data_IF_660255588638
#
_entry.id   IF_660255588638
#
_cell.length_a   1.000
_cell.length_b   1.000
_cell.length_c   1.000
_cell.angle_alpha   90.00
_cell.angle_beta   90.00
_cell.angle_gamma   90.00
#
_symmetry.space_group_name_H-M   'P 1'
#
loop_
_entity.id
_entity.type
_entity.pdbx_description
1 polymer ?
#
# COMPACT_ATOMS: atom_id res chain seq x y z
N UNK A 1 -21.14 21.79 1.97
CA UNK A 1 -22.32 21.90 1.60
C UNK A 1 -22.65 20.59 0.57
N UNK A 2 -22.13 20.09 -0.40
CA UNK A 2 -22.41 18.76 -1.02
C UNK A 2 -22.80 17.74 -0.45
N UNK A 3 -22.46 17.46 1.09
CA UNK A 3 -22.97 16.25 1.80
C UNK A 3 -24.67 16.77 2.41
N UNK A 4 -24.75 17.83 2.44
CA UNK A 4 -26.07 18.25 2.82
C UNK A 4 -27.15 18.42 2.08
N UNK A 5 -26.33 18.60 0.43
CA UNK A 5 -27.29 18.39 -0.63
C UNK A 5 -27.58 16.90 -1.18
N UNK A 6 -26.71 16.04 -0.80
CA UNK A 6 -26.88 14.57 -0.97
C UNK A 6 -27.44 14.25 -0.02
N UNK A 7 -27.37 14.56 1.48
CA UNK A 7 -28.08 13.89 2.41
C UNK A 7 -30.02 14.39 2.67
N UNK A 8 -30.23 15.81 1.75
CA UNK A 8 -31.15 16.40 1.36
C UNK A 8 -32.07 15.41 0.12
N UNK A 9 -30.90 15.19 -0.77
CA UNK A 9 -31.28 13.97 -2.28
C UNK A 9 -32.11 12.53 -1.69
N UNK A 10 -31.19 12.25 -0.55
CA UNK A 10 -31.77 10.72 0.36
C UNK A 10 -33.06 10.99 0.99
N UNK A 11 -33.06 12.19 1.49
CA UNK A 11 -33.86 12.40 2.54
C UNK A 11 -35.56 12.59 1.58
N UNK A 12 -35.11 13.01 0.59
CA UNK A 12 -36.63 13.12 -0.35
C UNK A 12 -36.98 11.97 -1.16
N UNK A 13 -35.63 11.23 -1.34
CA UNK A 13 -35.74 9.68 -1.90
C UNK A 13 -36.69 8.52 -0.83
N UNK A 14 -36.50 8.91 -0.25
CA UNK A 14 -36.66 7.93 1.29
C UNK A 14 -37.99 7.99 1.49
N UNK A 15 -38.63 9.73 0.69
CA UNK A 15 -40.01 9.42 1.16
C UNK A 15 -40.92 9.71 -0.04
N UNK A 16 -40.29 9.82 -1.44
CA UNK A 16 -40.68 8.91 -2.47
C UNK A 16 -41.18 7.54 -2.38
N UNK A 17 -40.16 6.81 -2.10
CA UNK A 17 -40.25 5.61 -1.96
C UNK A 17 -41.31 5.05 -0.90
N UNK A 18 -41.65 5.22 0.15
CA UNK A 18 -42.67 5.70 1.22
C UNK A 18 -43.97 5.99 0.60
N UNK A 19 -44.30 7.02 0.11
CA UNK A 19 -45.27 7.68 -0.73
C UNK A 19 -45.66 6.61 -1.81
N UNK A 20 -44.73 6.30 -2.81
CA UNK A 20 -45.53 4.97 -3.74
C UNK A 20 -45.75 3.94 -3.04
N UNK A 21 -44.90 3.09 -2.23
CA UNK A 21 -45.38 2.15 -1.57
C UNK A 21 -46.44 2.49 -0.18
N UNK A 22 -46.90 3.50 0.19
CA UNK A 22 -47.82 3.93 0.67
C UNK A 22 -49.46 3.89 -0.03
N UNK A 23 -48.94 4.52 -1.28
CA UNK A 23 -50.20 4.66 -2.42
C UNK A 23 -50.59 2.88 -1.97
N UNK A 24 -49.86 1.89 -2.74
CA UNK A 24 -49.80 0.62 -2.25
C UNK A 24 -50.38 -0.01 -2.00
N UNK A 25 -50.35 0.21 -0.52
CA UNK A 25 -50.76 -0.08 0.55
C UNK A 25 -52.11 0.21 0.68
N UNK A 26 -52.73 1.54 0.58
CA UNK A 26 -54.08 1.96 0.85
C UNK A 26 -54.51 1.27 -0.16
N UNK A 27 -54.48 0.91 -1.87
CA UNK A 27 -55.23 0.83 -2.52
C UNK A 27 -55.46 -0.87 -2.65
N UNK A 28 -54.37 -2.05 -2.16
CA UNK A 28 -54.71 -3.01 -1.63
C UNK A 28 -56.12 -3.34 -0.63
N UNK A 29 -55.64 -1.79 0.19
CA UNK A 29 -57.09 -2.03 1.31
C UNK A 29 -58.18 -1.50 1.45
N UNK A 30 -58.28 -0.77 0.04
CA UNK A 30 -60.13 -1.05 -0.72
C UNK A 30 -60.43 -2.10 -1.52
N UNK A 31 -59.33 -2.79 -1.75
CA UNK A 31 -60.13 -4.45 -2.44
C UNK A 31 -61.44 -5.03 -1.26
N UNK A 32 -62.53 -4.71 -2.44
CA UNK A 32 -64.69 -5.39 -1.54
C UNK A 32 -63.81 -6.55 -0.79
N UNK A 33 -63.39 -7.51 -1.32
CA UNK A 33 -62.82 -8.69 -0.31
C UNK A 33 -62.15 -9.21 0.47
N UNK A 34 -61.79 -8.14 0.90
CA UNK A 34 -61.16 -8.28 2.20
C UNK A 34 -61.60 -7.75 3.44
N UNK A 35 -62.42 -6.73 3.56
CA UNK A 35 -63.52 -6.33 4.23
C UNK A 35 -64.87 -7.47 4.76
N UNK A 36 -65.30 -8.59 3.75
CA UNK A 36 -66.04 -9.26 4.56
C UNK A 36 -65.46 -10.35 5.55
N UNK A 37 -64.52 -10.53 5.44
CA UNK A 37 -63.27 -11.47 6.46
C UNK A 37 -63.18 -11.12 7.80
N UNK A 38 -63.29 -9.59 8.12
CA UNK A 38 -63.02 -9.19 9.26
C UNK A 38 -63.84 -8.72 9.67
N UNK A 39 -65.25 -8.42 9.01
CA UNK A 39 -66.57 -8.35 10.16
C UNK A 39 -66.88 -9.75 10.55
N UNK A 40 -66.36 -10.63 10.02
CA UNK A 40 -66.98 -12.18 10.80
C UNK A 40 -66.32 -12.78 12.06
N UNK A 41 -65.30 -11.91 12.61
CA UNK A 41 -64.53 -12.55 13.64
C UNK A 41 -65.23 -11.72 14.75
N UNK A 42 -65.80 -10.32 15.08
CA UNK A 42 -66.19 -9.61 16.05
C UNK A 42 -67.27 -10.02 16.47
N UNK A 43 -67.45 -11.35 17.66
CA UNK A 43 -68.56 -11.36 18.07
C UNK A 43 -69.73 -10.28 18.21
N UNK A 44 -70.94 -10.43 17.77
CA UNK A 44 -72.51 -9.21 17.50
C UNK A 44 -72.72 -8.97 19.16
N UNK A 45 -72.25 -8.07 19.79
CA UNK A 45 -73.01 -7.28 20.89
C UNK A 45 -72.83 -5.59 20.77
N UNK A 46 -73.86 -5.25 20.63
CA UNK A 46 -74.33 -4.01 21.02
C UNK A 46 -74.11 -2.85 20.02
N UNK A 47 -75.50 -2.80 19.85
CA UNK A 47 -75.86 -1.92 18.64
C UNK A 47 -75.39 0.09 19.06
N UNK A 48 -74.31 0.79 18.03
CA UNK A 48 -74.03 1.65 18.58
C UNK A 48 -73.55 2.42 16.91
N UNK A 49 -74.72 3.37 16.81
CA UNK A 49 -74.44 3.78 15.39
C UNK A 49 -72.59 4.24 15.20
N UNK A 50 -72.00 3.60 13.70
CA UNK A 50 -70.98 3.82 13.08
C UNK A 50 -70.62 5.39 12.78
N UNK A 51 -69.57 5.86 13.84
CA UNK A 51 -68.88 6.94 13.10
C UNK A 51 -67.92 6.58 12.50
N UNK A 52 -67.06 6.66 11.34
CA UNK A 52 -66.19 6.28 10.69
C UNK A 52 -65.34 6.20 11.49
N UNK A 53 -64.48 4.95 11.71
CA UNK A 53 -63.34 4.78 12.52
C UNK A 53 -62.17 5.42 11.90
N UNK A 54 -61.85 6.69 12.59
CA UNK A 54 -60.45 7.63 12.56
C UNK A 54 -59.35 7.21 12.98
N UNK A 55 -59.00 5.99 11.79
CA UNK A 55 -57.26 5.26 12.71
C UNK A 55 -56.33 6.38 12.15
N UNK A 56 -55.65 6.87 13.39
CA UNK A 56 -54.53 7.10 12.89
C UNK A 56 -53.13 6.39 12.56
N UNK A 57 -52.72 6.57 11.12
CA UNK A 57 -51.51 5.85 10.65
C UNK A 57 -49.75 6.78 10.90
N UNK A 58 -48.87 6.72 11.27
CA UNK A 58 -47.28 6.74 11.30
C UNK A 58 -46.73 6.20 10.20
N UNK A 59 -45.93 6.65 8.83
CA UNK A 59 -45.03 6.02 8.61
C UNK A 59 -43.58 6.60 8.58
N UNK A 60 -42.59 5.77 7.79
CA UNK A 60 -41.25 5.64 8.64
C UNK A 60 -40.17 4.81 7.91
N UNK A 61 -39.25 5.22 7.73
CA UNK A 61 -38.00 4.01 7.39
C UNK A 61 -37.15 3.76 8.15
N UNK A 62 -36.45 2.37 8.18
CA UNK A 62 -35.99 1.87 8.90
C UNK A 62 -34.73 0.86 8.52
N UNK A 63 -33.75 1.13 8.84
CA UNK A 63 -32.67 -0.42 8.68
C UNK A 63 -32.94 -1.36 8.40
N UNK A 64 -33.39 -2.37 7.74
CA UNK A 64 -33.59 -3.60 7.41
C UNK A 64 -33.22 -4.66 8.88
N UNK A 65 -32.08 -4.86 9.02
CA UNK A 65 -31.25 -5.37 10.12
C UNK A 65 -32.55 -5.09 11.47
N UNK A 66 -32.77 -3.66 11.38
CA UNK A 66 -33.67 -4.06 12.97
C UNK A 66 -35.01 -3.87 12.82
N UNK A 67 -35.99 -4.50 11.70
CA UNK A 67 -37.37 -4.44 11.61
C UNK A 67 -37.36 -5.72 12.68
N UNK A 68 -37.06 -6.97 13.06
CA UNK A 68 -37.65 -7.74 13.42
C UNK A 68 -37.43 -7.80 15.06
N UNK A 69 -36.17 -6.96 15.90
CA UNK A 69 -36.60 -6.26 16.90
C UNK A 69 -37.35 -4.95 17.03
N UNK A 70 -37.59 -4.08 16.24
CA UNK A 70 -38.85 -3.54 16.27
C UNK A 70 -40.24 -3.56 16.27
N UNK A 71 -40.23 -4.87 15.44
CA UNK A 71 -41.79 -5.65 15.21
C UNK A 71 -42.11 -6.43 16.72
N UNK A 72 -41.43 -7.17 17.48
CA UNK A 72 -41.36 -7.67 18.30
C UNK A 72 -41.52 -6.48 20.11
N UNK A 73 -40.91 -5.29 19.88
CA UNK A 73 -41.18 -4.33 20.65
C UNK A 73 -42.18 -3.60 20.89
N UNK A 74 -42.64 -3.22 19.61
CA UNK A 74 -44.43 -2.42 19.11
C UNK A 74 -44.96 -3.16 19.53
N UNK A 75 -45.09 -4.44 19.29
CA UNK A 75 -46.15 -5.96 19.64
C UNK A 75 -46.31 -5.81 21.14
N UNK A 76 -44.71 -6.08 22.06
CA UNK A 76 -45.27 -5.88 23.57
C UNK A 76 -45.78 -4.68 24.39
N UNK A 77 -45.15 -3.87 23.33
CA UNK A 77 -45.84 -2.10 24.30
C UNK A 77 -47.06 -2.12 24.16
N UNK A 78 -47.73 -2.02 22.62
CA UNK A 78 -48.84 -2.14 22.33
C UNK A 78 -49.70 -3.18 22.93
N UNK A 79 -49.58 -3.94 23.17
CA UNK A 79 -50.24 -5.41 23.51
C UNK A 79 -51.04 -5.68 22.14
N UNK A 80 -50.79 -5.89 21.37
CA UNK A 80 -51.16 -6.16 20.11
C UNK A 80 -52.46 -5.27 19.23
N UNK A 81 -52.31 -4.25 20.39
CA UNK A 81 -53.69 -2.68 19.41
C UNK A 81 -53.16 -2.19 18.36
N UNK A 82 -51.87 -2.52 17.68
CA UNK A 82 -51.33 -1.50 16.35
C UNK A 82 -50.94 -3.16 15.23
N UNK A 83 -51.43 -1.94 13.97
CA UNK A 83 -51.14 -3.07 13.22
C UNK A 83 -49.94 -2.31 12.21
N UNK A 84 -49.02 -3.33 12.01
CA UNK A 84 -47.78 -2.81 11.31
C UNK A 84 -47.63 -3.64 9.75
N UNK A 85 -47.27 -2.76 8.72
CA UNK A 85 -47.30 -3.11 7.70
C UNK A 85 -45.93 -2.87 6.96
N UNK A 86 -44.74 -3.81 6.24
CA UNK A 86 -43.81 -3.56 6.25
C UNK A 86 -43.28 -3.98 4.78
N UNK A 87 -42.52 -2.81 3.72
CA UNK A 87 -42.62 -3.27 2.55
C UNK A 87 -40.58 -3.12 2.36
N UNK A 88 -40.08 -3.75 1.84
CA UNK A 88 -38.68 -3.48 1.50
C UNK A 88 -38.70 -2.44 0.13
N UNK A 89 -37.30 -1.87 0.65
CA UNK A 89 -36.91 -0.80 -0.69
C UNK A 89 -35.77 -1.91 -1.62
N UNK A 90 -35.96 -1.79 -2.62
CA UNK A 90 -35.28 -2.65 -3.59
C UNK A 90 -33.80 -2.57 -3.46
N UNK A 91 -33.67 -1.01 -3.71
CA UNK A 91 -32.43 -0.25 -3.79
C UNK A 91 -32.06 0.01 -2.85
N UNK A 92 -30.31 -0.31 -2.70
CA UNK A 92 -29.80 0.16 -1.36
C UNK A 92 -29.27 1.79 -1.61
N UNK A 93 -30.25 2.47 -0.54
CA UNK A 93 -29.19 4.13 -0.60
C UNK A 93 -28.07 4.39 0.28
N UNK A 94 -27.51 4.79 -0.46
CA UNK A 94 -25.91 5.27 0.15
C UNK A 94 -26.32 6.54 1.59
N UNK A 95 -25.84 5.65 2.49
CA UNK A 95 -25.35 6.76 3.69
C UNK A 95 -25.13 7.87 3.43
N UNK A 96 -25.16 9.24 3.57
CA UNK A 96 -24.01 10.68 3.06
C UNK A 96 -23.41 10.58 4.37
N UNK A 97 -22.95 9.80 5.20
CA UNK A 97 -21.94 9.58 6.41
C UNK A 97 -20.54 9.14 6.06
N UNK A 98 -20.90 7.84 6.10
CA UNK A 98 -19.95 6.49 5.94
C UNK A 98 -19.97 6.49 4.07
N UNK A 99 -20.96 6.77 3.16
CA UNK A 99 -20.74 6.06 2.26
C UNK A 99 -21.46 4.61 1.69
N UNK A 100 -21.50 3.97 2.78
CA UNK A 100 -21.80 2.73 2.98
C UNK A 100 -23.73 2.78 2.15
N UNK A 101 -23.66 1.55 1.84
CA UNK A 101 -24.85 0.85 0.75
C UNK A 101 -25.44 0.40 2.25
N UNK A 102 -27.03 1.00 2.19
CA UNK A 102 -27.73 0.17 3.57
C UNK A 102 -29.00 0.08 2.77
N UNK A 103 -28.82 -1.04 3.12
CA UNK A 103 -31.28 -1.66 3.14
C UNK A 103 -31.73 -1.12 4.24
N UNK A 104 -32.35 -0.35 3.31
CA UNK A 104 -33.67 -0.04 3.94
C UNK A 104 -35.35 -0.31 3.87
N UNK A 105 -36.07 -0.53 4.95
CA UNK A 105 -37.69 -0.68 4.70
C UNK A 105 -38.58 -0.22 4.79
N UNK A 106 -39.51 0.39 4.82
CA UNK A 106 -40.33 1.25 4.49
C UNK A 106 -41.56 0.83 5.92
N UNK A 107 -42.07 1.21 6.55
CA UNK A 107 -42.98 0.65 7.12
C UNK A 107 -44.39 1.62 7.41
N UNK A 108 -45.72 0.89 7.91
CA UNK A 108 -46.61 2.02 8.04
C UNK A 108 -47.41 1.27 9.61
N UNK A 109 -47.49 2.34 10.21
CA UNK A 109 -48.26 1.95 11.71
C UNK A 109 -49.38 2.54 11.27
N UNK A 110 -50.38 1.51 12.01
CA UNK A 110 -51.70 1.95 12.26
C UNK A 110 -52.29 2.36 13.64
N UNK A 111 -52.97 2.68 14.35
CA UNK A 111 -53.36 3.07 15.69
C UNK A 111 -54.64 4.00 15.78
N UNK A 112 -55.28 3.02 17.13
CA UNK A 112 -56.13 4.01 17.50
C UNK A 112 -56.04 4.71 19.07
N UNK A 113 -56.58 5.97 18.70
CA UNK A 113 -56.21 7.00 19.92
C UNK A 113 -54.54 7.80 20.26
N UNK A 114 -54.66 8.81 20.86
CA UNK A 114 -53.32 9.56 20.82
C UNK A 114 -52.79 9.08 21.72
N UNK A 115 -52.70 8.39 22.73
CA UNK A 115 -52.00 7.84 23.82
C UNK A 115 -51.06 6.93 23.31
N UNK A 116 -51.40 6.09 21.95
CA UNK A 116 -51.00 5.23 21.34
C UNK A 116 -49.49 6.07 20.77
N UNK A 117 -49.91 6.87 19.36
CA UNK A 117 -49.33 7.91 19.00
C UNK A 117 -48.33 8.12 19.47
N UNK A 118 -48.21 8.74 20.87
CA UNK A 118 -46.88 8.81 21.45
C UNK A 118 -45.97 8.57 21.79
N UNK A 119 -46.06 6.55 22.17
CA UNK A 119 -45.48 5.95 22.16
C UNK A 119 -45.08 4.90 21.22
N UNK A 120 -45.77 5.33 19.99
CA UNK A 120 -44.87 4.72 18.89
C UNK A 120 -44.05 5.45 18.36
N UNK A 121 -44.14 6.77 18.93
CA UNK A 121 -43.08 8.00 18.38
C UNK A 121 -42.03 7.41 19.00
N UNK A 122 -42.26 7.26 20.22
CA UNK A 122 -40.96 7.36 21.34
C UNK A 122 -40.08 6.23 20.74
N UNK A 123 -40.96 4.98 20.34
CA UNK A 123 -40.41 3.69 20.10
C UNK A 123 -39.42 3.35 18.83
N UNK A 124 -40.25 4.75 17.61
CA UNK A 124 -39.39 4.93 16.64
C UNK A 124 -38.03 5.96 16.34
N UNK A 125 -38.22 6.88 17.27
CA UNK A 125 -36.93 7.46 17.78
C UNK A 125 -36.08 6.60 18.48
N UNK A 126 -36.15 5.84 19.52
CA UNK A 126 -35.39 4.79 20.13
C UNK A 126 -34.80 3.90 19.27
N UNK A 127 -35.82 3.55 18.34
CA UNK A 127 -34.89 2.41 17.19
C UNK A 127 -34.09 3.50 15.99
N UNK A 128 -34.13 4.85 15.74
CA UNK A 128 -33.58 5.85 15.26
C UNK A 128 -34.43 5.97 13.81
N UNK A 129 -35.27 5.58 13.68
CA UNK A 129 -36.40 5.18 12.49
C UNK A 129 -36.81 6.94 12.19
N UNK A 130 -36.31 7.43 10.47
CA UNK A 130 -36.91 8.57 10.00
C UNK A 130 -38.43 8.31 9.89
N UNK A 131 -39.17 9.54 10.25
CA UNK A 131 -40.59 9.85 10.50
C UNK A 131 -40.79 10.22 9.28
N UNK A 132 -41.83 10.40 8.35
CA UNK A 132 -42.25 11.38 7.40
C UNK A 132 -43.80 11.42 7.51
N UNK A 133 -44.14 13.11 7.09
CA UNK A 133 -45.41 13.28 7.18
C UNK A 133 -46.17 12.63 6.31
N UNK A 134 -47.36 11.65 6.32
CA UNK A 134 -47.91 11.40 4.79
C UNK A 134 -49.02 11.82 4.87
N UNK A 135 -49.69 12.99 3.81
CA UNK A 135 -51.02 12.89 3.81
C UNK A 135 -52.42 11.56 3.47
N UNK A 136 -53.51 12.05 4.02
CA UNK A 136 -54.64 11.34 4.85
C UNK A 136 -55.27 10.65 2.97
N UNK A 137 -55.57 11.94 2.47
CA UNK A 137 -56.26 12.09 0.93
C UNK A 137 -55.35 11.28 0.09
N UNK A 138 -55.46 10.43 -0.84
CA UNK A 138 -55.07 9.88 -2.04
C UNK A 138 -54.86 11.19 -3.13
N UNK A 139 -55.81 12.00 -3.18
CA UNK A 139 -55.34 12.93 -3.73
C UNK A 139 -54.16 14.36 -3.39
N UNK A 140 -53.88 14.97 -2.12
CA UNK A 140 -52.72 15.17 -1.76
C UNK A 140 -52.01 14.01 -1.62
N UNK A 141 -51.60 13.04 -1.82
CA UNK A 141 -50.30 12.17 -1.92
C UNK A 141 -49.95 11.89 -3.32
N UNK A 142 -50.77 12.05 -3.97
CA UNK A 142 -50.48 12.61 -5.58
C UNK A 142 -49.31 13.49 -5.83
N UNK A 143 -50.31 14.80 -5.53
CA UNK A 143 -49.56 15.95 -5.53
C UNK A 143 -48.44 16.69 -4.68
N UNK A 144 -48.20 15.46 -3.55
CA UNK A 144 -46.95 15.90 -3.16
C UNK A 144 -45.89 14.91 -3.42
N UNK A 145 -46.06 13.59 -4.27
CA UNK A 145 -45.47 12.61 -5.06
C UNK A 145 -44.93 13.28 -6.44
N UNK A 146 -45.77 13.86 -6.95
CA UNK A 146 -45.44 15.26 -7.84
C UNK A 146 -44.33 16.21 -7.63
N UNK A 147 -44.59 17.04 -6.37
CA UNK A 147 -43.78 17.93 -6.08
C UNK A 147 -42.42 17.18 -5.81
N UNK A 148 -42.38 16.16 -4.77
CA UNK A 148 -41.33 15.66 -4.15
C UNK A 148 -40.30 14.70 -5.70
N UNK A 149 -41.01 14.25 -6.96
CA UNK A 149 -40.36 13.97 -8.26
C UNK A 149 -39.42 15.34 -8.66
N UNK A 150 -40.68 16.53 -8.68
CA UNK A 150 -39.94 18.02 -9.87
C UNK A 150 -38.54 18.09 -9.00
N UNK A 151 -38.70 17.90 -6.94
CA UNK A 151 -37.67 18.40 -6.68
C UNK A 151 -36.52 17.36 -6.41
N UNK A 152 -36.64 16.50 -6.38
CA UNK A 152 -35.79 15.03 -6.82
C UNK A 152 -34.87 15.64 -8.65
N UNK A 153 -35.32 15.71 -9.03
CA UNK A 153 -35.15 15.96 -10.80
C UNK A 153 -34.09 17.42 -11.02
N UNK A 154 -34.71 18.31 -9.99
CA UNK A 154 -33.70 19.87 -9.74
C UNK A 154 -32.83 19.44 -9.33
N UNK A 155 -32.57 18.53 -8.03
CA UNK A 155 -31.59 18.75 -6.98
C UNK A 155 -30.31 17.78 -7.68
N UNK A 156 -31.18 16.62 -8.87
CA UNK A 156 -30.23 15.59 -8.97
C UNK A 156 -29.57 16.28 -10.25
N UNK A 157 -30.25 17.73 -11.05
CA UNK A 157 -29.77 18.29 -11.83
C UNK A 157 -28.46 19.29 -11.43
N UNK A 158 -28.56 19.79 -10.21
CA UNK A 158 -27.92 20.85 -9.58
C UNK A 158 -26.53 19.78 -8.88
N UNK A 159 -26.91 18.77 -8.65
CA UNK A 159 -25.52 17.52 -7.26
C UNK A 159 -24.67 17.23 -9.09
N UNK A 160 -25.38 16.80 -10.02
CA UNK A 160 -24.53 16.83 -11.44
C UNK A 160 -23.73 18.01 -12.01
N UNK A 161 -24.46 18.92 -12.24
CA UNK A 161 -23.82 20.07 -12.59
C UNK A 161 -22.50 20.40 -11.38
N UNK A 162 -22.65 20.20 -10.00
CA UNK A 162 -21.61 20.61 -9.03
C UNK A 162 -20.64 19.88 -9.21
N UNK A 163 -20.84 18.40 -9.32
CA UNK A 163 -19.67 17.22 -9.86
C UNK A 163 -18.84 17.84 -10.65
N UNK A 164 -19.46 18.40 -12.09
CA UNK A 164 -18.89 18.48 -13.39
C UNK A 164 -17.77 20.17 -12.99
N UNK A 165 -18.28 20.63 -12.49
CA UNK A 165 -17.87 21.86 -12.10
C UNK A 165 -16.66 21.54 -11.21
N UNK A 166 -17.09 21.23 -10.35
CA UNK A 166 -16.05 20.41 -9.26
C UNK A 166 -14.91 19.54 -9.72
N UNK A 167 -15.13 19.07 -10.76
CA UNK A 167 -13.88 17.77 -11.60
C UNK A 167 -13.10 19.00 -12.29
N UNK A 168 -14.26 19.36 -13.16
CA UNK A 168 -13.34 21.03 -14.34
C UNK A 168 -12.38 21.28 -13.18
N UNK A 169 -12.56 22.20 -12.05
CA UNK A 169 -11.52 22.60 -11.14
C UNK A 169 -10.37 21.47 -10.77
N UNK A 170 -11.05 20.52 -10.37
CA UNK A 170 -9.92 19.49 -9.92
C UNK A 170 -8.65 19.08 -11.02
N UNK A 171 -9.64 19.47 -12.40
CA UNK A 171 -8.48 19.12 -13.62
C UNK A 171 -7.32 19.85 -13.68
N UNK A 172 -7.73 20.81 -13.44
CA UNK A 172 -7.25 22.61 -13.60
C UNK A 172 -6.15 22.69 -12.29
N UNK A 173 -6.60 22.29 -11.37
CA UNK A 173 -5.80 22.54 -10.31
C UNK A 173 -4.07 21.10 -10.30
N UNK A 174 -4.80 19.92 -11.05
CA UNK A 174 -4.13 18.90 -10.53
C UNK A 174 -2.90 19.46 -11.60
N UNK A 175 -3.07 19.65 -12.27
CA UNK A 175 -2.55 20.30 -13.36
C UNK A 175 -0.86 20.77 -12.74
N UNK A 176 -1.33 22.00 -12.45
CA UNK A 176 -0.12 23.08 -11.36
C UNK A 176 0.07 22.80 -10.20
N UNK A 177 -0.63 21.59 -9.13
CA UNK A 177 -0.31 21.16 -7.78
C UNK A 177 0.88 20.58 -8.14
N UNK A 178 1.65 20.06 -8.52
CA UNK A 178 3.43 19.64 -8.49
C UNK A 178 4.10 20.74 -8.66
N UNK A 179 4.03 21.64 -9.68
CA UNK A 179 4.91 22.85 -9.48
C UNK A 179 4.90 23.21 -8.63
N UNK A 180 3.50 24.04 -7.93
CA UNK A 180 3.38 24.86 -6.83
C UNK A 180 3.74 23.88 -5.30
N UNK A 181 3.67 22.75 -5.21
CA UNK A 181 4.50 22.12 -4.28
C UNK A 181 6.36 21.96 -4.34
N UNK A 182 6.65 21.98 -5.54
CA UNK A 182 7.98 22.08 -5.35
C UNK A 182 8.33 23.75 -5.24
N UNK A 183 7.69 24.93 -6.17
CA UNK A 183 7.49 25.87 -5.35
C UNK A 183 7.68 26.51 -3.88
N UNK A 184 6.60 25.99 -3.35
CA UNK A 184 6.30 26.43 -2.01
C UNK A 184 7.60 25.36 -1.21
N UNK A 185 7.70 23.97 -0.83
CA UNK A 185 8.62 23.19 -0.38
C UNK A 185 10.05 24.31 -0.86
N UNK A 186 10.71 24.76 -1.89
CA UNK A 186 12.05 25.41 -1.95
C UNK A 186 11.64 26.90 -1.15
N UNK A 187 10.83 27.84 -1.53
CA UNK A 187 10.71 28.50 -0.82
C UNK A 187 11.08 28.57 0.86
N UNK A 188 10.18 27.41 1.19
CA UNK A 188 10.07 27.03 2.95
C UNK A 188 11.41 26.81 2.98
N UNK A 189 12.14 25.92 2.19
CA UNK A 189 13.74 25.26 2.69
C UNK A 189 14.64 26.64 2.18
N UNK A 190 14.25 28.00 1.79
CA UNK A 190 14.98 29.34 1.46
C UNK A 190 14.89 29.39 3.33
N UNK A 191 13.78 29.89 3.19
CA UNK A 191 12.93 30.74 4.31
C UNK A 191 13.66 30.39 5.90
N UNK A 192 13.94 28.77 5.60
CA UNK A 192 14.38 27.65 6.98
C UNK A 192 15.92 27.70 7.03
N UNK A 193 16.31 28.54 5.87
CA UNK A 193 18.03 28.39 6.07
C UNK A 193 18.39 29.82 6.04
N UNK A 194 17.62 30.78 5.68
CA UNK A 194 17.72 32.13 6.05
C UNK A 194 17.35 32.26 7.90
N UNK A 195 16.49 31.52 8.62
CA UNK A 195 16.59 31.89 9.94
C UNK A 195 17.87 30.84 10.34
N UNK A 196 18.48 29.99 10.17
CA UNK A 196 19.92 29.83 10.60
C UNK A 196 20.87 30.79 10.36
N UNK A 197 20.37 32.05 9.61
CA UNK A 197 21.59 33.12 9.69
C UNK A 197 21.60 33.91 10.70
N UNK A 198 22.37 34.82 11.06
CA UNK A 198 22.85 36.19 11.53
C UNK A 198 22.33 36.99 11.29
N UNK A 199 21.58 38.47 11.85
CA UNK A 199 21.07 39.39 10.97
C UNK A 199 21.78 40.51 11.91
N UNK A 200 22.71 41.14 10.93
CA UNK A 200 23.12 42.64 11.58
C UNK A 200 22.35 43.43 10.96
N UNK A 201 21.68 44.09 12.34
CA UNK A 201 20.87 44.98 12.74
C UNK A 201 21.36 46.66 12.02
N UNK A 202 22.90 46.68 11.74
CA UNK A 202 23.30 47.68 11.78
C UNK A 202 23.45 48.22 9.88
N UNK A 203 23.67 47.01 8.97
CA UNK A 203 23.87 47.14 7.84
C UNK A 203 22.64 46.31 6.85
N UNK A 204 21.65 45.72 7.63
CA UNK A 204 20.89 45.46 7.15
C UNK A 204 21.00 43.58 6.55
N UNK A 205 22.16 43.39 6.80
CA UNK A 205 22.87 43.01 5.84
C UNK A 205 22.83 40.96 7.05
N UNK A 206 22.91 39.95 6.13
CA UNK A 206 23.11 38.68 6.57
C UNK A 206 24.04 37.90 6.60
N UNK A 207 24.86 37.77 7.75
CA UNK A 207 25.57 36.92 8.13
C UNK A 207 25.30 35.41 8.32
N UNK A 208 26.34 34.21 7.01
CA UNK A 208 26.33 33.13 7.41
C UNK A 208 27.62 32.66 7.72
N UNK A 209 27.78 31.42 8.60
CA UNK A 209 29.05 30.95 8.73
C UNK A 209 28.74 29.56 7.87
N UNK A 210 29.48 29.13 6.71
CA UNK A 210 29.32 27.60 6.03
C UNK A 210 30.43 26.84 5.76
N UNK A 211 30.20 25.55 6.23
CA UNK A 211 31.17 25.18 5.50
C UNK A 211 30.78 24.54 4.19
N UNK A 212 31.93 24.90 3.22
CA UNK A 212 32.04 24.64 2.01
C UNK A 212 33.38 23.72 1.26
N UNK A 213 33.39 23.06 0.46
CA UNK A 213 34.62 22.29 0.09
C UNK A 213 35.85 23.60 -1.22
N UNK A 214 36.89 22.99 -0.41
CA UNK A 214 38.18 24.43 -0.77
C UNK A 214 37.61 24.13 -2.43
N UNK A 215 37.67 22.82 -3.31
CA UNK A 215 37.41 22.69 -4.69
C UNK A 215 36.84 23.84 -5.42
N UNK A 216 35.77 23.75 -4.64
CA UNK A 216 34.22 24.45 -5.54
C UNK A 216 34.12 25.92 -5.02
N UNK A 217 35.05 26.41 -4.25
CA UNK A 217 34.85 27.96 -3.93
C UNK A 217 34.70 28.83 -5.00
N UNK A 218 35.21 28.72 -6.25
CA UNK A 218 34.91 29.10 -7.64
C UNK A 218 33.69 29.50 -7.96
N UNK A 219 33.50 27.91 -8.06
CA UNK A 219 32.00 27.80 -8.30
C UNK A 219 31.12 28.42 -7.36
N UNK A 220 30.94 28.54 -6.21
CA UNK A 220 29.98 29.01 -5.10
C UNK A 220 29.95 30.59 -5.39
N UNK A 221 31.33 31.35 -5.49
CA UNK A 221 31.40 33.20 -5.62
C UNK A 221 30.59 33.00 -7.00
N UNK A 222 30.50 32.43 -8.33
CA UNK A 222 29.87 31.84 -9.78
C UNK A 222 28.76 32.34 -9.18
N UNK A 223 27.96 31.57 -8.57
CA UNK A 223 26.80 31.87 -8.17
C UNK A 223 25.98 33.10 -7.29
N UNK A 224 27.07 32.81 -6.47
CA UNK A 224 26.89 34.43 -5.37
C UNK A 224 26.99 35.10 -6.55
N UNK A 225 27.94 35.88 -7.80
CA UNK A 225 28.06 36.91 -8.45
C UNK A 225 26.51 36.98 -9.07
N UNK A 226 25.90 35.51 -9.49
CA UNK A 226 24.93 35.75 -10.40
C UNK A 226 23.51 35.89 -9.77
N UNK A 227 23.22 35.33 -8.41
CA UNK A 227 22.34 36.06 -7.77
C UNK A 227 22.41 37.32 -7.41
N UNK A 228 23.70 38.10 -6.80
CA UNK A 228 23.44 39.53 -7.29
C UNK A 228 22.98 40.28 -8.01
N UNK A 229 23.62 39.77 -9.54
CA UNK A 229 23.03 40.42 -10.70
C UNK A 229 21.11 40.53 -10.78
N UNK A 230 21.28 38.85 -10.49
CA UNK A 230 19.30 38.70 -10.54
C UNK A 230 18.36 39.63 -9.97
N UNK A 231 18.83 39.67 -8.75
CA UNK A 231 18.43 40.81 -7.48
C UNK A 231 18.38 42.38 -7.90
N UNK A 232 19.41 42.70 -9.08
CA UNK A 232 19.89 44.32 -9.26
C UNK A 232 20.49 45.15 -8.07
N UNK A 233 20.99 44.23 -6.89
CA UNK A 233 21.48 44.72 -5.90
C UNK A 233 22.68 45.50 -6.61
N UNK A 234 23.66 46.31 -5.90
CA UNK A 234 24.47 47.07 -6.03
C UNK A 234 25.62 46.72 -5.24
N UNK A 235 25.12 46.06 -3.98
CA UNK A 235 25.95 45.24 -2.79
C UNK A 235 26.39 44.57 -3.33
N UNK A 236 27.94 44.13 -3.44
CA UNK A 236 28.60 42.62 -3.97
C UNK A 236 28.32 41.53 -2.73
N UNK A 237 28.05 40.19 -3.18
CA UNK A 237 28.25 39.34 -2.14
C UNK A 237 29.49 39.08 -2.11
N UNK A 238 29.73 38.98 -0.20
CA UNK A 238 31.52 38.95 -0.11
C UNK A 238 31.56 37.58 0.44
N UNK A 239 32.68 36.61 0.29
CA UNK A 239 32.59 35.41 0.71
C UNK A 239 34.29 35.90 1.02
N UNK A 240 34.40 35.43 2.75
CA UNK A 240 35.53 35.28 3.56
C UNK A 240 35.80 34.57 3.82
N UNK A 241 37.02 33.63 3.53
CA UNK A 241 37.48 32.71 4.31
C UNK A 241 38.10 32.74 5.85
N UNK A 242 37.44 32.21 6.76
CA UNK A 242 37.82 32.20 8.29
C UNK A 242 38.57 30.48 8.78
N UNK A 243 39.72 31.02 9.57
CA UNK A 243 39.87 29.97 9.90
C UNK A 243 39.60 29.86 11.33
N UNK A 244 39.40 28.86 11.44
CA UNK A 244 38.27 27.99 12.78
C UNK A 244 39.40 26.51 13.39
N UNK A 245 39.12 26.62 14.72
CA UNK A 245 39.37 25.39 15.40
C UNK A 245 38.25 24.24 15.47
N UNK A 246 37.27 24.54 14.88
CA UNK A 246 36.51 23.52 14.81
C UNK A 246 36.82 21.93 13.99
N UNK A 247 36.02 21.18 14.26
CA UNK A 247 36.54 20.20 13.32
C UNK A 247 34.88 20.06 12.47
N UNK A 248 35.72 20.31 11.28
CA UNK A 248 34.81 20.68 9.71
C UNK A 248 34.09 19.09 9.23
N UNK A 249 33.30 19.17 8.76
CA UNK A 249 32.31 18.03 8.31
C UNK A 249 33.02 16.89 7.50
N UNK A 250 33.00 15.65 7.44
CA UNK A 250 33.70 15.06 6.67
C UNK A 250 32.60 14.61 5.20
N UNK A 251 33.51 14.96 3.67
CA UNK A 251 32.75 14.90 2.63
C UNK A 251 33.41 13.62 1.64
N UNK A 252 32.17 12.94 1.70
CA UNK A 252 32.91 11.88 0.35
C UNK A 252 32.52 11.80 -0.92
N UNK A 253 33.29 12.41 -1.86
CA UNK A 253 32.73 12.07 -3.37
C UNK A 253 31.88 11.22 -3.92
N UNK A 254 30.81 10.90 -3.85
CA UNK A 254 30.22 9.60 -4.15
C UNK A 254 29.69 9.64 -5.83
N UNK A 255 29.68 8.58 -6.31
CA UNK A 255 29.34 8.46 -7.98
C UNK A 255 27.65 7.54 -7.88
N UNK A 256 27.35 7.17 -8.45
CA UNK A 256 26.31 6.79 -8.65
C UNK A 256 26.80 4.89 -8.19
N UNK A 257 27.66 4.06 -8.87
CA UNK A 257 28.27 3.29 -8.43
C UNK A 257 28.70 2.90 -6.96
N UNK A 258 29.23 4.20 -6.04
CA UNK A 258 30.20 4.18 -5.08
C UNK A 258 29.16 4.68 -3.69
N UNK A 259 28.28 5.30 -4.21
CA UNK A 259 27.03 5.59 -3.23
C UNK A 259 26.51 4.51 -1.97
N UNK A 260 26.40 3.19 -2.82
CA UNK A 260 26.18 2.04 -2.37
C UNK A 260 26.99 1.63 -1.06
N UNK A 261 28.24 1.61 -1.31
CA UNK A 261 29.46 1.07 -0.37
C UNK A 261 29.59 2.16 0.58
N UNK A 262 29.77 3.29 0.11
CA UNK A 262 29.59 4.20 0.66
C UNK A 262 28.86 4.14 2.12
N UNK A 263 27.20 4.49 1.83
CA UNK A 263 26.35 4.01 2.95
C UNK A 263 26.85 3.15 3.62
N UNK A 264 27.25 2.22 3.02
CA UNK A 264 27.42 0.67 4.20
C UNK A 264 28.70 0.93 5.25
N UNK A 265 29.49 1.73 4.88
CA UNK A 265 30.95 2.48 5.46
C UNK A 265 29.79 3.36 6.53
N UNK A 266 29.15 4.17 6.13
CA UNK A 266 29.14 5.24 6.95
C UNK A 266 27.57 5.15 7.89
N UNK A 267 26.88 3.71 7.66
CA UNK A 267 26.37 2.36 8.62
C UNK A 267 26.80 2.40 9.88
N UNK A 268 28.30 2.12 9.90
CA UNK A 268 28.60 1.33 10.90
C UNK A 268 29.92 3.11 11.56
N UNK A 269 29.86 4.10 10.92
CA UNK A 269 30.06 5.32 11.69
C UNK A 269 30.66 6.65 10.60
N UNK A 270 30.75 7.36 10.66
CA UNK A 270 31.10 8.85 9.76
C UNK A 270 32.46 8.65 10.18
N UNK A 271 33.65 8.72 9.08
CA UNK A 271 34.55 9.07 8.87
C UNK A 271 35.49 10.16 9.69
N UNK A 272 36.08 10.44 10.68
CA UNK A 272 36.94 11.81 10.99
C UNK A 272 37.52 12.56 10.11
N UNK A 273 37.87 14.05 10.05
CA UNK A 273 37.92 14.86 8.85
C UNK A 273 39.49 13.98 8.44
N UNK A 274 39.62 14.05 6.98
CA UNK A 274 40.59 13.41 6.26
C UNK A 274 41.45 12.03 7.14
N UNK A 275 40.55 11.18 7.27
CA UNK A 275 40.39 9.90 7.63
C UNK A 275 40.40 9.29 6.11
N UNK A 276 41.38 7.97 6.09
CA UNK A 276 41.47 7.10 4.86
C UNK A 276 40.11 6.51 5.14
N UNK A 277 39.06 7.05 3.94
CA UNK A 277 37.68 6.36 3.29
C UNK A 277 37.97 4.38 2.81
N UNK A 278 37.64 3.83 3.95
CA UNK A 278 37.26 2.40 3.61
C UNK A 278 36.83 1.73 2.47
N UNK A 279 35.83 2.83 1.78
CA UNK A 279 35.16 2.52 0.74
C UNK A 279 35.43 1.72 -0.42
N UNK A 280 36.90 2.60 -0.65
CA UNK A 280 37.46 1.51 -1.85
C UNK A 280 37.63 0.77 -1.46
N UNK A 281 38.45 0.42 -0.69
CA UNK A 281 38.44 -1.00 -0.95
C UNK A 281 37.55 -1.93 -0.23
N UNK A 282 36.84 -1.87 0.47
CA UNK A 282 35.14 -2.39 0.79
C UNK A 282 34.31 -3.20 -0.66
N UNK A 283 34.33 -2.10 -1.70
CA UNK A 283 33.94 -1.94 -2.70
C UNK A 283 34.17 -3.72 -3.78
N UNK A 284 35.52 -4.16 -3.52
CA UNK A 284 35.95 -5.43 -3.69
C UNK A 284 36.53 -6.29 -2.88
N UNK A 285 37.04 -5.95 -1.63
CA UNK A 285 36.76 -7.32 -0.55
C UNK A 285 35.31 -7.53 0.24
N UNK A 286 34.47 -6.55 0.34
CA UNK A 286 32.95 -7.27 0.88
C UNK A 286 32.47 -8.09 -0.14
N UNK A 287 32.31 -7.63 -1.29
CA UNK A 287 31.71 -9.05 -2.39
C UNK A 287 32.20 -9.88 -2.49
N UNK A 288 33.93 -9.70 -2.50
CA UNK A 288 34.67 -11.30 -2.99
C UNK A 288 34.68 -11.80 -1.39
N UNK A 289 34.92 -11.66 -0.48
CA UNK A 289 34.28 -12.27 1.09
C UNK A 289 33.20 -13.01 1.07
N UNK A 290 31.91 -12.27 0.59
CA UNK A 290 30.71 -12.87 0.81
C UNK A 290 30.39 -14.03 -0.47
N UNK A 291 31.30 -13.90 -1.75
CA UNK A 291 31.43 -15.09 -2.46
C UNK A 291 32.36 -16.11 -1.88
N UNK A 292 32.96 -15.98 -1.10
CA UNK A 292 33.67 -17.39 -0.55
C UNK A 292 32.53 -18.04 0.58
N UNK A 293 31.74 -17.23 1.20
CA UNK A 293 30.77 -17.95 1.61
C UNK A 293 29.56 -18.38 0.93
N UNK A 294 29.06 -17.59 -0.30
CA UNK A 294 27.95 -18.24 -1.34
C UNK A 294 28.36 -18.51 -2.51
N UNK A 295 29.45 -19.54 -2.36
CA UNK A 295 30.70 -20.22 -3.21
C UNK A 295 29.65 -20.90 -4.28
N UNK A 296 28.72 -20.64 -5.21
CA UNK A 296 27.83 -21.63 -5.72
C UNK A 296 27.70 -21.46 -7.37
N UNK A 297 28.26 -21.55 -8.23
CA UNK A 297 27.93 -21.02 -9.80
C UNK A 297 26.08 -20.70 -9.93
N UNK A 298 25.76 -21.99 -9.44
CA UNK A 298 23.96 -21.58 -10.28
C UNK A 298 23.56 -20.55 -9.44
N UNK A 299 23.40 -20.46 -8.55
CA UNK A 299 23.07 -19.34 -7.44
C UNK A 299 23.76 -17.95 -7.18
N UNK A 300 24.78 -17.87 -7.76
CA UNK A 300 25.73 -16.45 -8.03
C UNK A 300 25.15 -16.29 -9.28
N UNK A 301 24.87 -17.57 -10.76
CA UNK A 301 24.33 -16.72 -11.76
C UNK A 301 22.89 -16.29 -12.00
N UNK A 302 22.07 -16.59 -10.93
CA UNK A 302 20.31 -16.14 -10.67
C UNK A 302 20.81 -14.72 -9.44
N UNK A 303 21.47 -14.77 -8.90
CA UNK A 303 21.95 -13.30 -8.31
C UNK A 303 21.94 -12.53 -9.36
N UNK A 304 22.89 -12.51 -9.94
CA UNK A 304 23.82 -11.47 -11.54
C UNK A 304 22.38 -11.61 -11.89
N UNK A 305 22.09 -12.34 -12.20
CA UNK A 305 20.79 -12.11 -13.82
C UNK A 305 19.71 -11.46 -12.93
N UNK A 306 19.25 -11.19 -11.59
CA UNK A 306 18.27 -10.33 -10.93
C UNK A 306 19.37 -8.96 -10.65
N UNK A 307 20.51 -8.85 -10.18
CA UNK A 307 20.69 -7.72 -10.54
C UNK A 307 21.22 -6.60 -11.72
N UNK A 308 21.82 -7.82 -12.96
CA UNK A 308 21.48 -7.00 -13.93
C UNK A 308 20.10 -6.55 -14.77
N UNK A 309 19.37 -7.39 -14.24
CA UNK A 309 17.42 -6.69 -14.25
C UNK A 309 17.34 -5.40 -13.59
N UNK A 310 17.60 -5.20 -12.72
CA UNK A 310 17.61 -3.92 -11.80
C UNK A 310 18.58 -2.62 -12.47
N UNK A 311 19.73 -2.91 -12.71
CA UNK A 311 20.47 -2.21 -13.19
C UNK A 311 20.05 -1.64 -14.70
N UNK A 312 19.69 -2.91 -15.25
CA UNK A 312 19.02 -2.10 -16.68
C UNK A 312 17.86 -1.42 -16.74
N UNK A 313 16.93 -2.08 -15.88
CA UNK A 313 15.71 -1.24 -15.96
C UNK A 313 15.75 -0.12 -14.72
N UNK A 314 17.16 0.44 -14.69
CA UNK A 314 16.93 1.22 -13.58
C UNK A 314 16.29 2.69 -13.18
N UNK A 315 16.04 3.51 -14.89
CA UNK A 315 15.19 4.61 -15.16
C UNK A 315 13.43 3.97 -14.73
N UNK A 316 12.98 3.03 -15.44
CA UNK A 316 11.98 2.74 -14.77
C UNK A 316 11.29 2.50 -13.79
N UNK A 317 11.97 1.70 -12.90
CA UNK A 317 12.22 1.56 -11.54
C UNK A 317 11.93 2.98 -10.87
N UNK A 318 13.20 3.67 -11.23
CA UNK A 318 12.98 5.29 -9.55
C UNK A 318 12.07 5.76 -10.74
N UNK A 319 11.09 5.86 -11.94
CA UNK A 319 10.15 6.18 -12.19
C UNK A 319 8.89 6.27 -11.48
N UNK A 320 9.26 4.82 -10.97
CA UNK A 320 7.61 4.49 -10.05
C UNK A 320 8.12 4.59 -8.62
N UNK A 321 7.16 5.03 -8.05
CA UNK A 321 7.06 5.41 -6.48
C UNK A 321 6.71 4.01 -5.74
N UNK A 322 7.43 3.31 -5.45
CA UNK A 322 7.20 1.87 -5.12
C UNK A 322 7.33 2.56 -3.54
N UNK A 323 6.23 1.64 -2.94
CA UNK A 323 6.17 1.77 -1.09
C UNK A 323 6.89 0.78 -0.16
N UNK A 324 7.04 -0.34 -1.41
CA UNK A 324 7.60 -1.55 -0.50
C UNK A 324 9.19 -1.00 0.09
N UNK A 325 9.82 -0.88 1.32
CA UNK A 325 11.03 -0.51 1.54
C UNK A 325 12.09 -1.94 1.36
N UNK A 326 11.60 -2.86 1.83
CA UNK A 326 12.47 -4.03 0.98
C UNK A 326 13.22 -3.98 -0.10
N UNK A 327 12.28 -3.46 -0.93
CA UNK A 327 12.43 -3.38 -2.97
C UNK A 327 13.50 -2.11 -3.21
N UNK A 328 13.09 -1.15 -1.78
CA UNK A 328 13.95 0.24 -2.26
C UNK A 328 15.29 -0.14 -2.08
N UNK A 329 15.63 -0.42 -0.04
CA UNK A 329 16.91 -0.80 0.03
C UNK A 329 17.54 -2.11 -0.87
N UNK A 330 17.11 -2.76 -1.40
CA UNK A 330 17.78 -3.96 -2.26
C UNK A 330 18.49 -3.14 -3.41
N UNK A 331 17.03 -2.35 -4.21
CA UNK A 331 17.49 -1.55 -5.26
C UNK A 331 18.41 -0.51 -5.11
N UNK A 332 18.38 0.38 -4.10
CA UNK A 332 19.79 1.20 -3.73
C UNK A 332 21.19 0.75 -3.59
N UNK A 333 20.87 -1.00 -3.34
CA UNK A 333 22.71 -1.73 -3.32
C UNK A 333 22.28 -2.81 -4.33
N UNK A 334 21.71 -2.34 -5.68
CA UNK A 334 21.82 -3.27 -6.81
C UNK A 334 23.33 -3.33 -7.62
N UNK A 335 24.28 -2.77 -7.25
CA UNK A 335 25.96 -2.34 -7.11
C UNK A 335 26.80 -3.71 -6.87
N UNK A 336 26.08 -3.94 -5.76
CA UNK A 336 26.88 -4.46 -4.54
C UNK A 336 26.25 -5.94 -4.79
N UNK A 337 25.11 -5.79 -5.29
CA UNK A 337 24.62 -7.18 -5.27
C UNK A 337 25.13 -7.62 -7.10
N UNK A 338 25.61 -6.80 -8.32
CA UNK A 338 26.32 -7.17 -9.00
C UNK A 338 27.02 -7.87 -9.08
N UNK A 339 27.98 -7.21 -7.73
CA UNK A 339 29.70 -7.47 -7.95
C UNK A 339 29.63 -8.68 -7.12
N UNK A 340 28.85 -9.32 -5.63
CA UNK A 340 28.58 -10.12 -5.02
C UNK A 340 27.94 -11.64 -6.25
N UNK A 341 27.01 -11.52 -6.85
CA UNK A 341 26.92 -11.85 -8.26
C UNK A 341 28.13 -12.81 -8.73
N UNK A 342 28.64 -11.88 -9.31
CA UNK A 342 29.97 -12.00 -9.93
C UNK A 342 31.36 -13.14 -9.22
N UNK A 343 31.47 -12.06 -8.47
CA UNK A 343 32.37 -13.09 -7.49
C UNK A 343 31.84 -14.36 -7.34
N UNK A 344 30.13 -14.34 -7.08
CA UNK A 344 29.97 -15.76 -6.10
C UNK A 344 29.81 -16.67 -7.23
N UNK A 345 29.84 -16.29 -8.78
CA UNK A 345 29.96 -17.24 -10.13
C UNK A 345 31.88 -17.70 -10.16
N UNK A 346 32.84 -16.68 -9.62
CA UNK A 346 34.07 -16.80 -9.92
C UNK A 346 34.01 -17.83 -8.91
N UNK A 347 33.85 -18.11 -7.83
CA UNK A 347 34.30 -18.96 -6.39
C UNK A 347 33.86 -19.89 -6.27
N UNK A 348 32.25 -19.75 -7.09
CA UNK A 348 31.64 -21.49 -7.71
C UNK A 348 32.61 -22.09 -8.45
N UNK A 349 32.75 -21.56 -9.50
CA UNK A 349 34.24 -22.12 -10.60
C UNK A 349 35.22 -22.77 -9.71
N UNK A 350 36.11 -21.78 -8.85
CA UNK A 350 37.27 -22.57 -8.07
C UNK A 350 36.32 -23.68 -7.16
N UNK A 351 35.45 -23.51 -6.65
CA UNK A 351 34.96 -24.73 -5.69
C UNK A 351 34.46 -25.90 -6.68
N UNK A 352 34.13 -25.77 -7.64
CA UNK A 352 33.17 -26.55 -8.78
C UNK A 352 32.29 -26.83 -8.23
N UNK A 353 31.06 -26.12 -7.95
CA UNK A 353 29.87 -26.20 -7.37
C UNK A 353 28.84 -25.55 -8.05
N UNK A 354 27.94 -26.40 -8.87
CA UNK A 354 26.71 -25.95 -9.31
C UNK A 354 25.43 -26.77 -9.32
N UNK A 355 24.25 -25.84 -7.94
CA UNK A 355 23.46 -26.82 -7.63
C UNK A 355 23.92 -27.86 -7.00
N UNK A 356 25.02 -27.92 -5.95
CA UNK A 356 25.55 -29.37 -5.15
C UNK A 356 26.22 -30.46 -6.79
N UNK A 357 26.25 -30.12 -7.79
CA UNK A 357 26.90 -31.01 -8.65
C UNK A 357 28.14 -30.03 -9.33
N UNK A 358 29.18 -30.83 -9.83
CA UNK A 358 30.42 -30.97 -10.52
C UNK A 358 29.98 -30.46 -11.86
N UNK A 359 31.21 -29.77 -12.26
CA UNK A 359 31.20 -29.97 -13.82
C UNK A 359 32.52 -30.01 -14.00
N UNK A 360 32.98 -31.17 -15.20
CA UNK A 360 34.00 -31.87 -16.07
C UNK A 360 34.83 -31.36 -16.94
N UNK A 361 34.82 -30.13 -17.04
CA UNK A 361 35.76 -29.27 -18.14
C UNK A 361 36.99 -30.05 -18.24
N UNK A 362 37.95 -30.17 -17.51
CA UNK A 362 39.13 -30.28 -18.54
C UNK A 362 39.14 -32.08 -18.34
N UNK A 363 38.57 -32.80 -17.86
CA UNK A 363 38.34 -34.40 -16.90
C UNK A 363 39.12 -34.15 -16.15
N UNK A 364 38.44 -35.32 -15.39
CA UNK A 364 39.15 -35.97 -13.97
C UNK A 364 40.76 -35.76 -14.17
N UNK A 365 41.34 -35.55 -13.22
CA UNK A 365 42.27 -35.52 -13.12
C UNK A 365 43.28 -37.17 -12.40
N UNK A 366 42.52 -37.41 -11.40
CA UNK A 366 42.05 -38.56 -10.72
C UNK A 366 41.27 -39.83 -11.84
N UNK A 367 42.08 -41.01 -12.13
CA UNK A 367 42.19 -42.09 -13.15
C UNK A 367 41.87 -43.77 -12.32
N UNK A 368 40.75 -44.07 -12.71
CA UNK A 368 40.89 -45.82 -11.99
C UNK A 368 41.47 -46.24 -13.02
N UNK A 369 41.45 -46.20 -13.86
CA UNK A 369 42.12 -47.53 -14.93
C UNK A 369 43.11 -48.12 -14.30
N UNK A 370 44.14 -47.36 -13.98
CA UNK A 370 45.70 -48.02 -13.20
C UNK A 370 45.63 -48.47 -11.55
N UNK A 371 44.09 -49.02 -11.54
CA UNK A 371 43.79 -49.67 -10.23
C UNK A 371 43.19 -50.84 -10.68
N UNK A 372 42.88 -51.19 -12.28
CA UNK A 372 42.89 -52.68 -12.91
C UNK A 372 44.64 -52.86 -13.18
N UNK A 373 44.61 -54.18 -13.72
CA UNK A 373 46.32 -54.80 -13.79
C UNK A 373 46.61 -53.96 -15.01
N UNK A 374 47.69 -54.31 -15.13
CA UNK A 374 48.87 -54.91 -14.81
C UNK A 374 49.28 -54.02 -13.53
N UNK A 375 49.03 -53.18 -13.01
CA UNK A 375 50.07 -52.40 -11.75
C UNK A 375 49.52 -52.30 -10.46
N UNK A 376 47.50 -52.18 -10.17
CA UNK A 376 46.88 -52.15 -9.13
C UNK A 376 45.87 -53.61 -8.88
N UNK A 377 45.61 -53.56 -7.39
CA UNK A 377 44.93 -54.47 -7.02
C UNK A 377 43.57 -54.80 -6.91
N UNK A 378 42.87 -54.20 -8.21
CA UNK A 378 41.46 -54.02 -7.98
C UNK A 378 41.54 -55.51 -9.22
N UNK A 379 40.39 -56.68 -8.81
CA UNK A 379 40.11 -57.19 -9.84
C UNK A 379 38.53 -57.16 -10.03
N UNK A 380 37.91 -58.13 -10.66
CA UNK A 380 36.29 -58.22 -10.77
C UNK A 380 35.72 -58.41 -9.44
N UNK A 381 36.09 -59.75 -9.18
CA UNK A 381 35.58 -59.83 -7.90
C UNK A 381 35.79 -58.92 -6.61
N UNK A 382 37.15 -57.71 -6.38
CA UNK A 382 36.71 -57.15 -5.49
C UNK A 382 35.63 -56.11 -5.62
N UNK A 383 34.86 -55.97 -6.63
CA UNK A 383 34.27 -54.75 -6.96
C UNK A 383 32.72 -55.49 -6.54
N UNK A 384 32.40 -56.37 -6.80
CA UNK A 384 31.15 -57.30 -6.38
C UNK A 384 31.19 -57.81 -5.20
N UNK A 385 32.40 -57.31 -3.94
CA UNK A 385 32.37 -58.02 -2.40
C UNK A 385 32.45 -56.64 -2.06
N UNK A 386 33.26 -55.78 -2.29
CA UNK A 386 33.46 -54.14 -1.97
C UNK A 386 32.40 -53.29 -2.58
N UNK A 387 31.43 -53.03 -1.63
CA UNK A 387 30.53 -51.58 -1.66
C UNK A 387 31.32 -49.97 -1.70
N UNK A 388 32.43 -49.90 -1.17
CA UNK A 388 33.24 -48.86 -1.21
C UNK A 388 34.84 -49.24 -1.58
N UNK A 389 35.32 -48.20 -1.93
CA UNK A 389 36.76 -48.57 -2.87
C UNK A 389 37.81 -47.50 -2.55
N UNK A 390 38.81 -47.53 -2.23
CA UNK A 390 39.48 -45.96 -1.81
C UNK A 390 40.89 -46.39 -2.78
N UNK A 391 41.23 -45.14 -3.80
CA UNK A 391 42.24 -44.98 -4.86
C UNK A 391 43.11 -44.89 -3.75
N UNK A 392 44.32 -45.27 -4.27
CA UNK A 392 45.71 -45.23 -3.86
C UNK A 392 46.48 -44.43 -4.36
N UNK A 393 47.25 -43.07 -3.87
CA UNK A 393 47.38 -42.16 -4.97
C UNK A 393 48.75 -42.86 -5.34
N UNK A 394 49.59 -43.29 -4.26
CA UNK A 394 50.99 -43.53 -4.54
C UNK A 394 50.92 -44.67 -5.72
N UNK A 395 50.38 -44.99 -6.62
CA UNK A 395 50.13 -45.95 -7.45
C UNK A 395 50.34 -45.05 -8.60
N UNK A 396 51.59 -45.09 -9.71
CA UNK A 396 51.65 -44.28 -11.42
C UNK A 396 50.35 -43.73 -11.53
N UNK A 397 50.16 -42.98 -12.08
CA UNK A 397 48.77 -42.47 -13.06
C UNK A 397 47.72 -42.48 -12.36
N UNK A 398 47.41 -43.24 -11.24
CA UNK A 398 46.21 -42.99 -10.46
C UNK A 398 45.43 -41.61 -10.15
N UNK A 399 46.78 -40.61 -9.69
CA UNK A 399 46.79 -38.91 -9.67
C UNK A 399 47.92 -38.83 -10.86
N UNK A 400 46.81 -37.86 -12.12
CA UNK A 400 48.16 -37.12 -12.98
C UNK A 400 48.31 -35.96 -12.66
N UNK A 401 48.09 -35.53 -11.70
CA UNK A 401 48.37 -34.27 -11.30
C UNK A 401 47.40 -33.15 -10.80
N UNK A 402 47.43 -32.18 -10.22
CA UNK A 402 46.12 -31.53 -9.74
C UNK A 402 45.67 -30.70 -11.05
N UNK A 403 44.48 -30.80 -10.30
CA UNK A 403 43.19 -30.07 -11.35
C UNK A 403 43.61 -28.92 -12.22
N UNK A 404 43.17 -28.74 -13.21
CA UNK A 404 43.57 -27.23 -13.67
C UNK A 404 43.46 -25.57 -13.60
N UNK A 405 41.83 -25.85 -13.09
CA UNK A 405 41.07 -24.80 -12.49
C UNK A 405 39.75 -25.39 -11.88
N UNK A 406 40.38 -24.45 -9.96
CA UNK A 406 39.11 -25.42 -9.25
C UNK A 406 39.48 -26.93 -8.56
N UNK A 407 38.33 -27.31 -8.10
CA UNK A 407 38.30 -28.92 -7.53
C UNK A 407 37.99 -29.95 -8.46
N UNK A 408 38.92 -31.07 -8.48
CA UNK A 408 38.51 -31.93 -9.15
C UNK A 408 37.09 -32.30 -9.16
N UNK A 409 36.49 -33.18 -10.28
CA UNK A 409 34.73 -32.95 -10.22
C UNK A 409 34.60 -34.74 -9.31
N UNK A 410 35.86 -35.65 -9.22
CA UNK A 410 35.78 -36.64 -8.70
C UNK A 410 35.93 -36.57 -7.02
N UNK A 411 35.69 -35.55 -6.23
CA UNK A 411 35.25 -35.37 -5.19
C UNK A 411 33.49 -35.17 -4.46
N UNK A 412 33.38 -35.08 -5.59
CA UNK A 412 31.72 -34.72 -5.29
C UNK A 412 31.17 -36.12 -5.48
N UNK A 413 31.67 -37.41 -6.29
CA UNK A 413 31.40 -38.54 -5.94
C UNK A 413 31.43 -39.34 -5.15
N UNK A 414 32.34 -38.51 -4.49
CA UNK A 414 33.72 -39.61 -3.18
C UNK A 414 32.92 -39.76 -1.72
N UNK A 415 32.94 -40.21 -1.42
CA UNK A 415 32.14 -40.73 0.10
C UNK A 415 33.04 -40.09 1.20
N UNK A 416 34.51 -39.56 1.05
CA UNK A 416 35.45 -38.81 1.90
C UNK A 416 35.24 -37.21 1.91
N UNK A 417 34.83 -37.06 0.67
CA UNK A 417 34.68 -35.63 -0.05
C UNK A 417 34.50 -34.36 1.33
N UNK A 418 34.11 -34.52 2.36
CA UNK A 418 33.74 -33.41 3.40
C UNK A 418 35.26 -33.78 3.95
N UNK A 419 36.20 -34.78 4.30
CA UNK A 419 36.88 -34.53 5.46
C UNK A 419 38.33 -33.63 4.29
N UNK A 420 38.25 -33.94 2.55
CA UNK A 420 39.42 -33.37 1.95
C UNK A 420 38.78 -31.56 1.87
N UNK A 421 37.44 -31.52 1.87
CA UNK A 421 37.10 -29.96 1.60
C UNK A 421 36.90 -29.15 2.91
N UNK A 422 36.38 -30.08 3.93
CA UNK A 422 37.27 -29.11 5.58
C UNK A 422 37.90 -29.26 5.46
N UNK A 423 39.62 -29.90 5.14
CA UNK A 423 40.56 -29.65 5.10
C UNK A 423 41.00 -28.81 4.17
N UNK A 424 40.76 -27.69 3.25
CA UNK A 424 40.59 -27.00 2.26
C UNK A 424 40.29 -25.84 2.58
N UNK A 425 39.33 -25.80 3.29
CA UNK A 425 38.33 -24.43 3.37
C UNK A 425 39.03 -23.87 4.81
N UNK A 426 39.27 -24.55 6.15
CA UNK A 426 39.81 -24.18 7.16
C UNK A 426 41.02 -23.75 6.56
#
# INVERSE_FOLDING_TARGET
DQEALKRNFLELTELKCILRRTQQFFDEMSDPDLLEESSSLLEPSEVGRGAPLRLGFVAGVIKRERIPMFERMLWRVCRGNVFLRQAEIDNPLEDPVDGGQVDKSVFIIFFQGDQLKNRVKKICEGFRASLYPCPETPQERKEMLAGVNTRIDDLQMVLNQTEDHRQRVLQTAAKTTRVWFIKVRKMKAIYHTLNLCNIDVTQKCLIAEVWCPVTDLDSIQFALRRGTEHSGSTVPSILNRMQTSQTPPTYNKTNKFTSGFQNIVDAYGIGTYREINPAPYTIITFPFLFAVMFGDLGHGTLLTAFAVWMVVRENRILSQKNDNEMFNTVFHGRYIILLMGIFSVYTGFIYNDCFSKTLNMFGSSWSVRPMFQPIGNWSHETLETHRNLQLDPAVPKVFNGPYPFGIDPIWNIASNKLTFLNSFKM
#
